data_IF_941378899941
#
_entry.id   IF_941378899941
#
_cell.length_a   1.000
_cell.length_b   1.000
_cell.length_c   1.000
_cell.angle_alpha   90.00
_cell.angle_beta   90.00
_cell.angle_gamma   90.00
#
_symmetry.space_group_name_H-M   'P 1'
#
loop_
_entity.id
_entity.type
_entity.pdbx_description
1 polymer ?
#
# COMPACT_ATOMS: atom_id res chain seq x y z
N UNK A 1 -13.56 5.98 -22.29
CA UNK A 1 -12.47 6.95 -22.96
C UNK A 1 -11.62 7.31 -21.87
N UNK A 2 -10.09 6.73 -21.99
CA UNK A 2 -9.52 6.30 -20.77
C UNK A 2 -8.75 7.83 -21.17
N UNK A 3 -8.88 8.73 -19.79
CA UNK A 3 -7.67 10.31 -19.74
C UNK A 3 -6.59 9.53 -19.36
N UNK A 4 -5.81 9.76 -20.45
CA UNK A 4 -4.08 9.62 -20.39
C UNK A 4 -3.50 10.42 -19.73
N UNK A 5 -2.76 10.57 -18.33
CA UNK A 5 -2.03 11.58 -18.43
C UNK A 5 -0.72 12.09 -18.98
N UNK A 6 -1.07 13.02 -20.25
CA UNK A 6 -0.38 13.60 -21.02
C UNK A 6 0.33 14.98 -20.97
N UNK A 7 1.49 14.91 -20.43
CA UNK A 7 2.25 16.58 -20.30
C UNK A 7 1.48 17.07 -21.75
N UNK A 8 1.77 18.49 -21.68
CA UNK A 8 1.49 19.54 -22.59
C UNK A 8 2.33 19.41 -24.21
N UNK A 9 3.74 18.54 -23.96
CA UNK A 9 4.10 17.99 -25.62
C UNK A 9 3.83 16.75 -26.16
N UNK A 10 2.48 16.51 -25.66
CA UNK A 10 1.67 15.04 -25.84
C UNK A 10 2.59 13.56 -25.70
N UNK A 11 3.63 13.50 -24.80
CA UNK A 11 4.48 12.84 -24.23
C UNK A 11 3.51 12.10 -23.11
N UNK A 12 3.72 10.70 -22.48
CA UNK A 12 3.42 10.12 -21.37
C UNK A 12 4.45 11.02 -20.39
N UNK A 13 3.80 11.30 -19.43
CA UNK A 13 4.14 12.36 -18.32
C UNK A 13 3.82 10.99 -17.05
N UNK A 14 5.42 10.57 -16.62
CA UNK A 14 5.10 9.58 -15.48
C UNK A 14 4.45 10.02 -14.37
N UNK A 15 5.13 11.46 -13.78
CA UNK A 15 4.76 12.08 -12.67
C UNK A 15 2.95 12.34 -12.57
N UNK A 16 2.60 12.01 -13.74
CA UNK A 16 1.07 12.28 -13.80
C UNK A 16 0.19 10.76 -13.37
N UNK A 17 1.15 9.89 -13.33
CA UNK A 17 0.39 8.29 -13.05
C UNK A 17 -0.66 9.32 -11.35
N UNK A 18 -1.76 8.10 -11.69
CA UNK A 18 -2.12 8.28 -10.66
C UNK A 18 -1.85 7.71 -9.12
N UNK A 19 -1.05 6.53 -9.20
CA UNK A 19 -0.20 5.96 -8.52
C UNK A 19 1.15 6.20 -8.55
N UNK A 20 1.72 6.22 -7.56
CA UNK A 20 2.96 5.78 -8.03
C UNK A 20 3.74 4.90 -6.90
N UNK A 21 4.63 4.16 -7.34
CA UNK A 21 5.39 2.98 -6.72
C UNK A 21 5.80 3.64 -5.03
N UNK A 22 6.12 4.95 -4.64
CA UNK A 22 6.95 5.35 -3.91
C UNK A 22 5.74 5.94 -2.59
N UNK A 23 4.33 6.06 -2.91
CA UNK A 23 3.42 5.82 -2.45
C UNK A 23 2.70 4.16 -1.60
N UNK A 24 3.23 3.48 -2.01
CA UNK A 24 3.09 2.29 -1.51
C UNK A 24 4.00 1.99 -0.26
N UNK A 25 3.59 1.48 0.40
CA UNK A 25 4.28 1.89 1.70
C UNK A 25 4.04 0.10 2.34
N UNK A 26 4.44 -1.11 1.94
CA UNK A 26 4.36 -2.19 2.59
C UNK A 26 5.01 -2.68 3.93
N UNK A 27 5.73 -1.49 4.43
CA UNK A 27 6.23 -1.83 5.59
C UNK A 27 5.69 -1.26 6.67
N UNK A 28 4.76 -0.31 6.33
CA UNK A 28 3.82 0.20 6.83
C UNK A 28 2.79 -0.26 7.77
N UNK A 29 2.25 -1.00 6.13
CA UNK A 29 1.69 -1.75 6.94
C UNK A 29 1.78 -3.45 7.66
N UNK A 30 3.02 -3.66 7.09
CA UNK A 30 3.53 -4.85 7.87
C UNK A 30 3.54 -3.95 9.39
N UNK A 31 4.03 -3.65 9.73
CA UNK A 31 4.13 -2.98 11.32
C UNK A 31 2.99 -2.68 11.77
N UNK A 32 1.77 -2.49 10.97
CA UNK A 32 0.56 -2.04 11.18
C UNK A 32 -0.13 -3.67 11.60
N UNK A 33 -0.18 -4.74 10.91
CA UNK A 33 -0.36 -5.96 11.58
C UNK A 33 0.49 -6.67 12.95
N UNK A 34 1.93 -6.24 13.29
CA UNK A 34 2.23 -6.16 14.16
C UNK A 34 2.14 -5.64 15.56
N UNK A 35 1.39 -4.54 15.28
CA UNK A 35 0.59 -3.83 16.13
C UNK A 35 -0.87 -4.30 16.46
N UNK A 36 -1.31 -5.06 15.21
CA UNK A 36 -2.13 -5.74 15.82
C UNK A 36 -2.41 -6.75 16.84
N UNK A 37 -1.28 -7.53 16.42
CA UNK A 37 -0.81 -9.06 17.07
C UNK A 37 -0.40 -8.49 19.12
N UNK A 38 0.74 -7.10 18.52
CA UNK A 38 0.43 -6.59 19.96
C UNK A 38 -0.55 -6.36 21.24
N UNK A 39 -1.01 -5.45 20.43
CA UNK A 39 -2.36 -5.61 20.72
C UNK A 39 -3.56 -6.65 21.26
N UNK A 40 -3.19 -7.82 20.85
CA UNK A 40 -4.32 -8.82 20.77
C UNK A 40 -3.60 -9.56 22.37
N UNK A 41 -2.00 -10.16 22.25
CA UNK A 41 -1.67 -10.34 23.04
C UNK A 41 -1.51 -9.34 24.30
N UNK A 42 -1.36 -7.77 24.67
CA UNK A 42 -1.59 -7.18 25.59
C UNK A 42 -3.01 -7.34 26.55
N UNK A 43 -3.86 -7.63 25.94
CA UNK A 43 -5.37 -7.39 26.18
C UNK A 43 -5.46 -9.07 26.87
N UNK A 44 -4.97 -10.00 26.41
CA UNK A 44 -4.96 -11.04 26.86
C UNK A 44 -4.00 -11.63 28.02
N UNK A 45 -3.25 -10.66 28.10
CA UNK A 45 -1.77 -10.95 29.68
C UNK A 45 -2.17 -10.32 30.48
N UNK A 46 -3.00 -9.11 30.40
CA UNK A 46 -3.74 -8.16 31.30
C UNK A 46 -5.32 -8.89 31.96
N UNK A 47 -5.65 -9.75 30.96
CA UNK A 47 -6.84 -10.57 31.15
C UNK A 47 -6.41 -11.29 32.29
N UNK A 48 -5.63 -12.10 32.18
CA UNK A 48 -4.82 -13.49 32.69
C UNK A 48 -4.29 -12.82 34.00
N UNK A 49 -3.67 -11.88 34.12
CA UNK A 49 -3.36 -11.37 35.02
C UNK A 49 -4.04 -10.30 36.34
N UNK A 50 -5.66 -10.34 35.47
CA UNK A 50 -6.80 -9.98 36.44
C UNK A 50 -6.98 -11.48 36.61
N UNK A 51 -7.62 -12.35 35.93
CA UNK A 51 -8.47 -13.93 36.26
C UNK A 51 -7.14 -14.23 37.56
N UNK A 52 -6.02 -13.86 37.52
CA UNK A 52 -4.64 -14.73 38.93
C UNK A 52 -4.75 -13.83 39.80
N UNK A 53 -5.76 -12.17 40.08
CA UNK A 53 -6.04 -11.61 41.24
C UNK A 53 -7.17 -12.42 41.81
N UNK A 54 -8.15 -12.60 40.70
CA UNK A 54 -9.14 -12.79 40.87
C UNK A 54 -9.44 -14.17 41.94
N UNK A 55 -8.80 -15.59 41.03
CA UNK A 55 -8.16 -16.74 41.60
C UNK A 55 -7.76 -16.68 43.37
N UNK A 56 -7.27 -15.16 43.42
CA UNK A 56 -6.25 -15.09 44.87
C UNK A 56 -7.78 -14.80 45.85
N UNK A 57 -9.01 -14.75 45.50
CA UNK A 57 -10.29 -14.48 46.29
C UNK A 57 -10.47 -16.21 47.02
N UNK A 58 -10.32 -17.01 46.62
CA UNK A 58 -10.86 -18.20 46.77
C UNK A 58 -9.70 -18.63 48.44
N UNK A 59 -8.68 -17.91 48.42
CA UNK A 59 -8.56 -17.85 49.81
C UNK A 59 -8.51 -17.12 50.68
N UNK A 60 -9.51 -16.07 50.27
CA UNK A 60 -10.13 -15.08 51.60
C UNK A 60 -11.06 -15.05 51.55
N UNK A 61 -12.11 -15.37 50.75
CA UNK A 61 -13.52 -15.23 50.57
C UNK A 61 -14.64 -16.72 50.55
N UNK A 62 -14.66 -15.81 51.85
CA UNK A 62 -15.89 -17.31 51.99
C UNK A 62 -17.18 -17.39 52.26
N UNK A 63 -18.43 -17.31 51.52
CA UNK A 63 -19.61 -17.01 51.47
C UNK A 63 -20.38 -17.91 51.28
N UNK A 64 -21.46 -17.86 50.97
CA UNK A 64 -22.43 -19.16 50.04
C UNK A 64 -22.45 -19.18 48.88
N UNK A 65 -22.64 -17.92 48.39
CA UNK A 65 -22.47 -17.58 46.12
C UNK A 65 -21.03 -17.69 46.34
N UNK A 66 -19.68 -18.21 47.06
CA UNK A 66 -18.68 -17.90 46.04
C UNK A 66 -18.31 -18.60 45.19
N UNK A 67 -19.31 -19.53 44.98
CA UNK A 67 -18.45 -20.42 43.54
C UNK A 67 -19.17 -19.45 42.47
N UNK A 68 -20.13 -18.58 42.67
CA UNK A 68 -20.67 -17.76 41.71
C UNK A 68 -19.83 -16.88 41.09
N UNK A 69 -19.42 -16.46 42.55
CA UNK A 69 -18.22 -14.85 42.32
C UNK A 69 -16.89 -15.43 41.85
N UNK A 70 -16.59 -17.02 42.06
CA UNK A 70 -15.17 -17.13 41.59
C UNK A 70 -15.36 -17.59 40.42
N UNK A 71 -16.89 -18.09 39.42
CA UNK A 71 -17.20 -18.31 38.22
C UNK A 71 -17.06 -16.93 36.96
N UNK A 72 -17.36 -15.76 38.00
CA UNK A 72 -17.51 -14.37 36.95
C UNK A 72 -16.30 -14.15 36.10
N UNK A 73 -15.26 -14.44 36.39
CA UNK A 73 -14.29 -14.09 35.30
C UNK A 73 -14.04 -15.28 34.35
N UNK A 74 -14.65 -15.98 33.89
CA UNK A 74 -14.78 -17.19 32.93
C UNK A 74 -15.21 -16.62 31.65
N UNK A 75 -16.03 -15.78 31.41
CA UNK A 75 -16.86 -15.25 30.37
C UNK A 75 -16.12 -14.01 29.97
N UNK A 76 -15.44 -13.39 30.53
CA UNK A 76 -14.17 -12.43 30.47
C UNK A 76 -13.19 -12.60 29.93
N UNK A 77 -12.28 -13.86 30.51
CA UNK A 77 -10.86 -14.65 29.73
C UNK A 77 -11.42 -15.29 28.64
N UNK A 78 -12.70 -15.95 28.35
CA UNK A 78 -12.92 -16.46 26.64
C UNK A 78 -13.04 -15.51 25.72
N UNK A 79 -13.52 -14.55 26.24
CA UNK A 79 -13.97 -12.78 25.56
C UNK A 79 -12.74 -12.69 25.34
N UNK A 80 -11.74 -12.42 25.97
CA UNK A 80 -9.83 -12.06 25.91
C UNK A 80 -9.47 -12.87 24.94
N UNK A 81 -9.14 -14.17 24.84
CA UNK A 81 -9.00 -14.94 24.41
C UNK A 81 -9.71 -15.20 22.56
N UNK A 82 -10.57 -14.98 22.35
CA UNK A 82 -11.53 -14.82 21.13
C UNK A 82 -11.27 -13.58 20.91
N UNK A 83 -10.93 -12.59 21.65
CA UNK A 83 -10.51 -10.65 20.82
C UNK A 83 -8.62 -11.12 20.36
N UNK A 84 -7.71 -11.75 21.20
CA UNK A 84 -6.72 -11.85 20.58
C UNK A 84 -6.68 -12.67 19.33
N UNK A 85 -7.66 -13.59 19.21
CA UNK A 85 -7.73 -14.73 17.95
C UNK A 85 -7.99 -13.82 16.83
N UNK A 86 -9.03 -12.96 17.02
CA UNK A 86 -9.82 -11.89 16.11
C UNK A 86 -8.28 -10.86 15.66
N UNK A 87 -7.70 -10.65 16.46
CA UNK A 87 -7.01 -9.25 15.97
C UNK A 87 -5.28 -10.49 15.72
N UNK A 88 -5.05 -11.76 15.71
CA UNK A 88 -4.39 -12.41 14.91
C UNK A 88 -4.93 -12.66 13.76
N UNK A 89 -5.76 -13.10 13.27
CA UNK A 89 -6.58 -13.34 11.81
C UNK A 89 -6.44 -11.88 11.02
N UNK A 90 -6.93 -11.13 11.40
CA UNK A 90 -6.54 -9.50 11.09
C UNK A 90 -5.14 -8.77 10.85
N UNK A 91 -4.43 -9.41 11.52
CA UNK A 91 -3.10 -9.32 11.43
C UNK A 91 -2.44 -10.24 10.38
N UNK A 92 -2.64 -11.52 10.33
CA UNK A 92 -2.40 -12.22 9.40
C UNK A 92 -2.74 -11.90 7.66
N UNK A 93 -4.17 -11.47 7.63
CA UNK A 93 -4.52 -10.93 6.60
C UNK A 93 -4.03 -9.61 5.90
N UNK A 94 -3.53 -8.73 6.91
CA UNK A 94 -2.53 -7.44 6.57
C UNK A 94 -1.75 -8.02 5.97
N UNK A 95 -0.83 -8.68 6.40
CA UNK A 95 0.79 -9.23 5.56
C UNK A 95 0.40 -10.01 4.66
N UNK A 96 -0.93 -11.10 4.70
CA UNK A 96 -0.43 -11.57 3.60
C UNK A 96 -1.33 -10.30 2.50
N UNK A 97 -1.46 -9.03 2.34
CA UNK A 97 -1.90 -7.95 1.59
C UNK A 97 -0.42 -7.71 1.28
N UNK A 98 0.33 -7.21 2.16
CA UNK A 98 1.15 -6.54 2.12
C UNK A 98 2.42 -7.63 1.36
N UNK A 99 1.97 -8.48 1.19
CA UNK A 99 2.86 -10.08 0.78
C UNK A 99 2.73 -9.44 -1.19
N UNK A 100 1.25 -9.67 -1.12
CA UNK A 100 0.41 -9.82 -2.44
C UNK A 100 1.10 -8.38 -3.30
N UNK A 101 0.61 -6.89 -2.08
CA UNK A 101 1.01 -6.14 -3.48
C UNK A 101 2.62 -5.65 -3.17
N UNK A 102 3.23 -6.19 -2.66
CA UNK A 102 5.25 -5.99 -2.46
C UNK A 102 5.59 -6.37 -4.73
N UNK A 103 5.02 -7.10 -5.28
CA UNK A 103 5.39 -7.21 -6.30
C UNK A 103 4.84 -6.37 -7.21
N UNK A 104 3.63 -6.10 -7.02
CA UNK A 104 2.97 -4.85 -7.49
C UNK A 104 3.46 -3.75 -7.49
N UNK A 105 4.25 -3.31 -6.40
CA UNK A 105 4.60 -2.09 -6.56
C UNK A 105 6.17 -2.08 -6.81
N UNK A 106 6.71 -3.32 -7.27
CA UNK A 106 7.82 -3.75 -8.07
C UNK A 106 7.72 -3.46 -9.46
N UNK A 107 7.21 -4.00 -9.75
CA UNK A 107 6.41 -3.71 -11.61
C UNK A 107 6.14 -2.29 -11.27
N UNK A 108 5.19 -1.48 -10.52
CA UNK A 108 4.75 -0.41 -11.44
C UNK A 108 5.72 0.35 -11.04
N UNK A 109 7.15 0.70 -10.27
CA UNK A 109 8.58 1.03 -10.37
C UNK A 109 8.94 0.75 -11.63
N UNK A 110 9.26 -0.07 -12.37
CA UNK A 110 9.67 -0.62 -13.42
C UNK A 110 9.50 0.11 -14.30
N UNK A 111 7.53 0.20 -14.43
CA UNK A 111 7.19 1.11 -15.54
C UNK A 111 7.50 2.64 -14.99
N UNK A 112 7.40 3.02 -14.39
CA UNK A 112 7.82 4.57 -14.09
C UNK A 112 8.99 4.67 -14.60
N UNK A 113 9.69 3.67 -14.45
CA UNK A 113 11.52 4.28 -15.05
C UNK A 113 11.50 3.69 -16.50
N UNK A 114 10.50 3.28 -16.66
CA UNK A 114 10.44 2.89 -18.20
C UNK A 114 9.82 3.87 -18.90
N UNK A 115 8.99 4.54 -18.31
CA UNK A 115 8.01 5.55 -18.83
C UNK A 115 9.33 7.08 -18.77
N UNK A 116 9.96 6.96 -17.75
CA UNK A 116 10.93 7.92 -17.72
C UNK A 116 12.06 8.01 -18.77
N UNK A 117 12.68 7.11 -19.06
CA UNK A 117 13.06 6.00 -20.15
C UNK A 117 12.90 6.34 -21.59
N UNK A 118 12.16 6.32 -22.07
CA UNK A 118 11.19 6.48 -23.19
C UNK A 118 10.89 8.11 -23.54
N UNK A 119 10.50 8.72 -22.44
CA UNK A 119 10.10 10.35 -22.68
C UNK A 119 11.15 10.99 -22.73
N UNK A 120 12.77 10.66 -22.18
CA UNK A 120 14.14 11.26 -22.37
C UNK A 120 14.66 10.75 -23.78
N UNK A 121 13.90 9.57 -24.20
CA UNK A 121 15.07 8.88 -25.60
C UNK A 121 14.18 9.72 -27.09
N UNK A 122 12.45 9.92 -26.68
CA UNK A 122 11.57 10.60 -27.50
C UNK A 122 11.73 12.60 -27.38
N UNK A 123 12.49 13.09 -26.16
CA UNK A 123 12.85 14.34 -26.10
C UNK A 123 13.78 14.80 -26.88
N UNK A 124 15.37 13.34 -26.96
CA UNK A 124 16.67 13.05 -27.84
C UNK A 124 16.06 13.55 -29.16
N UNK A 125 15.11 12.91 -29.51
CA UNK A 125 14.38 12.76 -31.16
C UNK A 125 13.99 13.83 -31.32
N UNK A 126 13.23 14.52 -30.77
CA UNK A 126 12.58 15.74 -31.16
C UNK A 126 13.89 16.79 -31.21
N UNK A 127 14.22 17.03 -30.56
CA UNK A 127 15.74 18.04 -30.37
C UNK A 127 16.71 17.68 -31.65
N UNK A 128 17.17 16.23 -32.02
CA UNK A 128 17.41 16.11 -32.97
C UNK A 128 17.03 16.35 -34.82
N UNK A 129 15.78 16.20 -34.73
CA UNK A 129 14.69 16.63 -36.16
C UNK A 129 14.99 17.89 -36.93
N UNK A 130 15.05 18.78 -35.73
CA UNK A 130 14.91 20.83 -36.28
C UNK A 130 16.71 20.44 -36.90
N UNK A 131 17.57 20.09 -36.40
CA UNK A 131 19.08 19.73 -37.21
C UNK A 131 19.10 18.61 -38.52
N UNK A 132 17.84 18.35 -38.74
CA UNK A 132 18.08 17.41 -40.10
C UNK A 132 17.33 17.97 -41.60
N UNK A 133 16.46 18.96 -40.79
CA UNK A 133 15.53 19.76 -41.57
C UNK A 133 15.69 20.96 -42.16
N UNK A 134 17.11 21.57 -42.84
CA UNK A 134 17.51 22.52 -43.25
C UNK A 134 17.36 22.82 -44.08
N UNK A 135 16.98 22.07 -45.47
CA UNK A 135 17.49 22.45 -46.82
C UNK A 135 16.08 21.76 -48.14
N UNK A 136 15.84 20.74 -47.59
CA UNK A 136 15.05 19.26 -48.69
C UNK A 136 13.33 20.05 -48.19
N UNK A 137 12.49 20.85 -47.52
CA UNK A 137 11.27 21.18 -46.91
C UNK A 137 11.21 22.03 -47.97
N UNK A 138 12.21 23.34 -47.88
CA UNK A 138 11.62 24.56 -48.57
C UNK A 138 11.92 24.12 -50.31
N UNK A 139 12.54 23.60 -50.31
CA UNK A 139 12.40 23.56 -52.26
C UNK A 139 11.11 22.44 -52.84
N UNK A 140 10.74 21.41 -51.78
CA UNK A 140 9.41 20.72 -52.11
C UNK A 140 8.26 21.55 -52.24
N UNK A 141 8.35 22.49 -51.07
CA UNK A 141 7.20 23.54 -51.17
C UNK A 141 7.15 24.57 -52.45
N UNK A 142 8.21 25.01 -52.23
CA UNK A 142 8.30 25.84 -53.83
C UNK A 142 8.44 25.87 -54.89
N UNK A 143 8.75 24.30 -55.14
CA UNK A 143 8.37 23.51 -56.32
C UNK A 143 6.69 23.13 -56.76
N UNK A 144 5.97 23.00 -55.49
CA UNK A 144 4.68 22.58 -55.59
C UNK A 144 3.94 23.98 -55.97
N UNK A 145 3.81 25.03 -55.19
CA UNK A 145 3.57 26.33 -55.08
C UNK A 145 3.49 27.46 -55.86
N UNK A 146 5.06 27.43 -56.62
CA UNK A 146 4.98 28.28 -57.91
C UNK A 146 6.26 27.20 -59.33
N UNK A 147 5.82 26.59 -59.64
CA UNK A 147 6.12 25.17 -60.35
C UNK A 147 4.84 25.37 -62.18
N UNK A 148 3.62 26.20 -61.71
CA UNK A 148 2.65 26.30 -62.52
C UNK A 148 2.40 27.84 -63.04
N UNK A 149 3.11 28.26 -63.61
CA UNK A 149 2.86 29.25 -64.43
C UNK A 149 3.57 29.41 -65.71
#
# INVERSE_FOLDING_TARGET
>A
MSDQPQSSDGLVCPEAFPCKSADINTDNITSGAQSLRAMGNDVDARMDAIAGHWLGLAGVYEAPEQEIVYGLMRPAAAASEQMKSTFGKAADAVDEFATAISPMKSELAALEQEAESFRAEALRLIHRIPKMIPVMALTVVWNVEYGRR
#
